data_IF_433209560777
#
_entry.id   IF_433209560777
#
_cell.length_a   1.000
_cell.length_b   1.000
_cell.length_c   1.000
_cell.angle_alpha   90.00
_cell.angle_beta   90.00
_cell.angle_gamma   90.00
#
_symmetry.space_group_name_H-M   'P 1'
#
loop_
_entity.id
_entity.type
_entity.pdbx_description
1 polymer ?
#
# COMPACT_ATOMS: atom_id res chain seq x y z
N UNK A 1 1.45 -14.41 -17.81
CA UNK A 1 0.39 -14.00 -17.80
C UNK A 1 1.09 -12.56 -18.06
N UNK A 2 0.62 -11.69 -19.07
CA UNK A 2 0.79 -10.75 -18.90
C UNK A 2 0.68 -8.96 -18.42
N UNK A 3 -0.49 -9.42 -17.78
CA UNK A 3 -1.49 -8.37 -17.10
C UNK A 3 -0.75 -7.88 -15.70
N UNK A 4 -0.26 -8.49 -14.95
CA UNK A 4 -0.04 -8.86 -13.62
C UNK A 4 1.16 -7.61 -14.00
N UNK A 5 1.78 -7.78 -14.63
CA UNK A 5 2.97 -7.17 -15.08
C UNK A 5 2.85 -5.34 -14.56
N UNK A 6 1.72 -4.52 -14.93
CA UNK A 6 1.67 -3.09 -14.70
C UNK A 6 1.66 -2.70 -13.18
N UNK A 7 1.25 -4.14 -12.27
CA UNK A 7 0.56 -4.03 -10.83
C UNK A 7 2.20 -4.47 -10.01
N UNK A 8 2.45 -5.44 -10.78
CA UNK A 8 3.50 -6.33 -10.01
C UNK A 8 4.77 -6.33 -11.15
N UNK A 9 5.65 -5.00 -11.39
CA UNK A 9 6.68 -5.11 -12.54
C UNK A 9 8.07 -6.37 -11.53
N UNK A 10 7.75 -7.32 -11.69
CA UNK A 10 8.97 -8.01 -10.73
C UNK A 10 9.85 -8.47 -12.08
N UNK A 11 11.25 -8.50 -11.19
CA UNK A 11 12.28 -8.78 -12.31
C UNK A 11 12.97 -10.10 -11.63
N UNK A 12 14.53 -10.88 -12.25
CA UNK A 12 14.60 -11.72 -12.22
C UNK A 12 15.77 -11.17 -10.54
N UNK A 13 15.74 -12.54 -9.92
CA UNK A 13 16.10 -12.24 -8.15
C UNK A 13 15.10 -11.56 -7.56
N UNK A 14 14.18 -11.28 -7.76
CA UNK A 14 13.09 -10.84 -6.64
C UNK A 14 12.97 -12.15 -5.97
N UNK A 15 12.48 -11.93 -4.94
CA UNK A 15 11.66 -12.92 -4.12
C UNK A 15 10.18 -12.39 -3.54
N UNK A 16 9.21 -13.42 -3.55
CA UNK A 16 8.13 -13.22 -3.29
C UNK A 16 7.95 -14.12 -2.31
N UNK A 17 6.77 -13.40 -1.26
CA UNK A 17 6.19 -14.38 -0.13
C UNK A 17 5.14 -14.76 -0.23
N UNK A 18 4.30 -15.82 -0.44
CA UNK A 18 3.34 -16.56 -0.58
C UNK A 18 2.88 -17.25 0.84
N UNK A 19 1.94 -16.92 1.43
CA UNK A 19 1.08 -17.49 2.77
C UNK A 19 -0.21 -17.71 2.40
N UNK A 20 -1.07 -17.07 1.34
CA UNK A 20 -2.20 -18.11 1.35
C UNK A 20 -2.03 -19.59 0.61
N UNK A 21 -3.48 -20.18 1.00
CA UNK A 21 -2.85 -21.81 0.46
C UNK A 21 -3.35 -21.81 -0.86
N UNK A 22 -2.22 -22.77 -1.60
CA UNK A 22 -2.38 -22.33 -3.19
C UNK A 22 -3.74 -22.90 -3.89
N UNK A 23 -4.30 -23.60 -3.16
CA UNK A 23 -5.69 -23.93 -3.86
C UNK A 23 -7.15 -22.69 -3.73
N UNK A 24 -6.37 -21.41 -3.22
CA UNK A 24 -7.04 -19.97 -3.12
C UNK A 24 -6.83 -19.31 -4.89
N UNK A 25 -7.74 -19.12 -5.09
CA UNK A 25 -7.36 -19.40 -6.70
C UNK A 25 -6.76 -17.55 -6.81
N UNK A 26 -6.58 -16.81 -5.88
CA UNK A 26 -6.08 -15.53 -5.73
C UNK A 26 -4.36 -15.76 -6.03
N UNK A 27 -4.40 -16.22 -4.93
CA UNK A 27 -2.89 -16.83 -4.64
C UNK A 27 -2.29 -17.81 -5.85
N UNK A 28 -2.96 -18.60 -6.26
CA UNK A 28 -2.57 -19.58 -7.36
C UNK A 28 -2.62 -18.91 -8.79
N UNK A 29 -2.99 -17.61 -8.63
CA UNK A 29 -3.28 -16.91 -10.14
C UNK A 29 -1.83 -15.66 -9.83
N UNK A 30 -1.18 -15.59 -8.81
CA UNK A 30 -0.28 -14.79 -8.74
C UNK A 30 1.10 -15.83 -8.40
N UNK A 31 1.06 -17.12 -7.54
CA UNK A 31 1.96 -17.81 -7.81
C UNK A 31 2.47 -18.40 -9.48
N UNK A 32 1.05 -18.32 -10.42
CA UNK A 32 1.01 -18.80 -11.50
C UNK A 32 2.08 -18.07 -12.18
N UNK A 33 1.93 -16.26 -11.94
CA UNK A 33 2.37 -15.22 -12.95
C UNK A 33 3.78 -15.09 -12.23
N UNK A 34 4.41 -15.20 -11.18
CA UNK A 34 5.93 -15.52 -10.36
C UNK A 34 6.31 -16.67 -11.16
N UNK A 35 5.79 -18.07 -11.00
CA UNK A 35 6.83 -19.10 -11.80
C UNK A 35 7.07 -18.47 -13.34
N UNK A 36 6.03 -17.89 -13.93
CA UNK A 36 6.39 -17.14 -15.37
C UNK A 36 7.51 -16.08 -15.41
N UNK A 37 7.93 -15.74 -14.69
CA UNK A 37 9.27 -14.53 -14.51
C UNK A 37 10.34 -15.35 -13.54
N UNK A 38 10.22 -16.55 -13.17
CA UNK A 38 11.35 -17.41 -12.89
C UNK A 38 11.72 -16.60 -11.52
N UNK A 39 11.43 -15.88 -10.74
CA UNK A 39 11.54 -15.35 -9.77
C UNK A 39 11.62 -16.23 -8.10
N UNK A 40 12.17 -15.68 -7.28
CA UNK A 40 12.14 -16.98 -5.82
C UNK A 40 10.66 -17.13 -5.43
N UNK A 41 10.17 -17.63 -4.90
CA UNK A 41 8.96 -18.03 -4.16
C UNK A 41 9.02 -18.79 -2.86
N UNK A 42 8.61 -18.14 -1.61
CA UNK A 42 8.82 -18.64 -0.46
C UNK A 42 7.61 -18.75 0.27
N UNK A 43 7.38 -20.12 0.73
CA UNK A 43 6.12 -20.17 1.80
C UNK A 43 6.19 -19.75 2.57
N UNK A 44 5.08 -19.48 3.57
CA UNK A 44 5.02 -19.18 5.15
C UNK A 44 3.77 -19.28 5.63
N UNK A 45 3.13 -19.48 6.85
CA UNK A 45 1.78 -19.05 7.47
C UNK A 45 2.13 -18.40 8.34
N UNK A 46 0.59 -17.63 8.89
CA UNK A 46 0.71 -16.58 9.87
C UNK A 46 0.93 -16.69 10.88
N UNK A 47 1.16 -17.96 10.98
CA UNK A 47 2.04 -18.37 12.37
C UNK A 47 3.56 -17.51 12.43
N UNK A 48 4.10 -18.06 11.22
CA UNK A 48 5.88 -17.73 11.01
C UNK A 48 5.87 -16.50 10.16
N UNK A 49 4.76 -15.49 9.93
CA UNK A 49 5.18 -14.86 8.91
C UNK A 49 5.74 -13.72 9.49
N UNK A 50 6.05 -13.32 10.38
CA UNK A 50 7.07 -12.30 11.18
C UNK A 50 8.11 -12.32 11.14
N UNK A 51 8.60 -13.82 11.42
CA UNK A 51 10.42 -14.33 11.21
C UNK A 51 10.59 -14.42 9.79
N UNK A 52 9.35 -15.27 9.12
CA UNK A 52 9.91 -15.18 7.94
C UNK A 52 10.15 -13.89 7.00
N UNK A 53 9.43 -12.89 7.20
CA UNK A 53 9.49 -11.76 6.64
C UNK A 53 10.84 -11.08 7.01
N UNK A 54 11.40 -11.31 7.97
CA UNK A 54 12.56 -10.73 8.54
C UNK A 54 13.64 -11.54 7.89
N UNK A 55 13.89 -12.49 7.24
CA UNK A 55 14.28 -13.75 7.11
C UNK A 55 14.96 -13.75 6.22
N UNK A 56 13.80 -13.72 4.83
CA UNK A 56 13.75 -13.79 4.04
C UNK A 56 13.92 -13.00 3.10
N UNK A 57 13.34 -11.22 3.91
CA UNK A 57 13.31 -9.99 3.47
C UNK A 57 12.35 -10.01 1.81
N UNK A 58 11.39 -10.34 1.87
CA UNK A 58 10.80 -10.55 0.39
C UNK A 58 10.64 -9.27 -0.35
N UNK A 59 10.73 -8.98 -2.19
CA UNK A 59 10.24 -8.00 -2.40
C UNK A 59 8.75 -7.66 -2.60
N UNK A 60 8.46 -8.52 -2.45
CA UNK A 60 6.48 -8.47 -2.86
C UNK A 60 5.94 -9.88 -1.56
N UNK A 61 5.23 -9.00 -1.36
CA UNK A 61 3.67 -9.81 -0.50
C UNK A 61 2.81 -10.20 -0.71
N UNK A 62 2.31 -11.00 -1.39
CA UNK A 62 0.86 -11.18 -1.57
C UNK A 62 0.13 -11.98 -0.25
N UNK A 63 -1.15 -10.95 0.39
CA UNK A 63 -2.16 -10.79 1.44
C UNK A 63 -3.33 -10.22 1.26
N UNK A 64 -4.23 -10.84 2.16
CA UNK A 64 -5.55 -10.46 2.51
C UNK A 64 -5.33 -9.16 3.39
N UNK A 65 -6.49 -8.30 3.57
CA UNK A 65 -6.25 -6.85 4.40
C UNK A 65 -5.63 -6.92 5.55
N UNK A 66 -6.49 -8.73 6.53
CA UNK A 66 -6.45 -9.09 7.57
C UNK A 66 -4.57 -9.17 7.80
N UNK A 67 -4.10 -8.88 7.14
CA UNK A 67 -2.47 -8.92 7.16
C UNK A 67 -1.66 -8.41 7.15
N UNK A 68 -2.18 -7.23 6.96
CA UNK A 68 -1.52 -5.91 6.95
C UNK A 68 -1.93 -4.98 8.14
N UNK A 69 -3.43 -5.40 8.52
CA UNK A 69 -3.73 -5.48 9.65
C UNK A 69 -2.95 -5.61 10.74
N UNK A 70 -2.76 -7.29 10.71
CA UNK A 70 -1.73 -7.73 12.09
C UNK A 70 -0.84 -7.20 12.05
N UNK A 71 0.26 -6.74 10.76
CA UNK A 71 1.27 -6.09 10.81
C UNK A 71 1.24 -4.87 11.26
N UNK A 72 0.27 -4.04 11.23
CA UNK A 72 -0.15 -2.36 11.76
C UNK A 72 0.23 -2.96 13.45
N UNK A 73 -0.65 -3.56 13.78
CA UNK A 73 -1.33 -3.69 15.14
C UNK A 73 0.19 -3.79 15.92
N UNK A 74 1.19 -4.79 14.84
CA UNK A 74 2.37 -5.76 15.70
C UNK A 74 3.54 -4.46 15.75
N UNK A 75 3.13 -3.20 15.09
CA UNK A 75 4.06 -2.19 15.20
C UNK A 75 3.60 -1.10 15.84
N UNK A 76 2.05 -1.26 15.85
CA UNK A 76 1.78 -0.04 17.13
C UNK A 76 1.85 -0.63 18.46
N UNK A 77 1.88 -2.01 18.58
CA UNK A 77 1.90 -2.89 19.50
C UNK A 77 3.95 -2.53 19.90
N UNK A 78 4.68 -2.45 19.49
CA UNK A 78 6.16 -2.51 19.23
C UNK A 78 5.90 -0.59 19.79
N UNK A 79 5.55 -0.12 19.30
CA UNK A 79 5.53 1.54 19.81
C UNK A 79 5.12 1.78 20.94
N UNK A 80 3.78 1.30 21.10
CA UNK A 80 3.39 1.86 22.66
C UNK A 80 4.25 0.72 23.40
N UNK A 81 5.20 -0.51 23.79
CA UNK A 81 6.15 -1.19 24.74
C UNK A 81 7.22 -0.20 24.83
N UNK A 82 7.46 1.00 24.02
CA UNK A 82 9.01 1.44 23.49
C UNK A 82 8.95 2.66 24.99
N UNK A 83 9.56 3.13 25.54
CA UNK A 83 9.77 3.96 26.42
C UNK A 83 9.76 5.49 26.34
N UNK A 84 8.51 6.18 27.36
CA UNK A 84 7.84 7.05 26.56
C UNK A 84 8.43 8.40 25.57
N UNK A 85 9.97 8.91 26.23
CA UNK A 85 10.53 9.12 24.59
C UNK A 85 10.50 9.02 23.46
N UNK A 86 10.78 7.51 23.10
CA UNK A 86 10.88 6.81 21.96
C UNK A 86 9.60 6.73 21.55
N UNK A 87 8.50 6.61 21.91
CA UNK A 87 6.90 6.30 21.90
C UNK A 87 6.34 8.32 21.24
N UNK A 88 6.86 8.88 21.79
CA UNK A 88 6.34 10.28 22.09
C UNK A 88 6.86 10.73 20.63
N UNK A 89 8.25 10.01 20.19
CA UNK A 89 8.99 10.80 19.11
C UNK A 89 8.38 9.92 17.94
N UNK A 90 8.03 8.85 18.09
CA UNK A 90 7.33 8.06 16.83
C UNK A 90 6.24 8.45 16.88
N UNK A 91 5.25 8.63 17.43
CA UNK A 91 3.96 9.18 17.16
C UNK A 91 3.88 10.61 16.49
N UNK A 92 4.69 11.56 16.95
CA UNK A 92 5.01 12.76 16.42
C UNK A 92 5.67 12.93 15.31
N UNK A 93 6.33 12.46 15.02
CA UNK A 93 7.21 11.78 13.50
C UNK A 93 5.84 10.95 12.41
N UNK A 94 5.54 9.92 13.21
CA UNK A 94 3.90 9.50 11.85
C UNK A 94 3.34 10.58 12.00
N UNK A 95 2.61 11.47 13.17
CA UNK A 95 1.55 12.41 12.72
C UNK A 95 2.49 13.32 11.57
N UNK A 96 3.70 13.49 11.43
CA UNK A 96 4.20 14.51 10.85
C UNK A 96 4.35 14.13 9.47
N UNK A 97 4.67 12.87 9.17
CA UNK A 97 4.18 12.13 7.60
C UNK A 97 2.94 11.88 7.02
N UNK A 98 2.13 11.87 7.85
CA UNK A 98 0.80 11.43 7.49
C UNK A 98 0.37 12.60 6.99
N UNK A 99 0.66 13.99 7.54
CA UNK A 99 0.34 15.14 7.29
C UNK A 99 1.30 15.66 6.05
N UNK A 100 2.25 15.14 5.75
CA UNK A 100 3.33 15.36 4.74
C UNK A 100 2.77 14.59 3.33
N UNK A 101 2.27 13.70 3.83
CA UNK A 101 1.34 12.56 2.46
C UNK A 101 0.17 13.31 2.12
N UNK A 102 -0.86 13.86 2.93
CA UNK A 102 -1.83 14.46 2.82
C UNK A 102 -1.61 15.45 1.46
N UNK A 103 -0.29 16.69 2.11
CA UNK A 103 -0.39 17.83 1.34
C UNK A 103 0.69 17.49 0.10
N UNK A 104 1.28 16.22 -0.24
CA UNK A 104 2.04 15.84 -1.53
C UNK A 104 0.97 15.20 -1.94
N UNK A 105 -0.16 14.69 -1.75
CA UNK A 105 -1.36 14.36 -2.50
C UNK A 105 -1.95 15.44 -3.32
N UNK A 106 -2.31 16.23 -2.92
CA UNK A 106 -3.41 17.58 -3.21
C UNK A 106 -2.08 18.09 -4.18
N UNK A 107 -0.58 18.04 -3.68
CA UNK A 107 0.14 18.91 -4.83
C UNK A 107 0.48 17.98 -5.91
N UNK A 108 0.22 16.85 -5.84
CA UNK A 108 0.40 15.59 -7.14
C UNK A 108 -0.61 15.63 -7.62
N UNK A 109 -1.77 16.21 -7.29
CA UNK A 109 -3.37 16.55 -7.89
C UNK A 109 -4.03 14.80 -7.70
N UNK A 110 -3.43 13.79 -6.93
CA UNK A 110 -4.11 12.37 -6.60
C UNK A 110 -5.16 12.14 -5.50
N UNK A 111 -5.64 13.63 -5.36
CA UNK A 111 -6.83 13.43 -4.36
C UNK A 111 -7.92 13.50 -4.88
N UNK A 112 -9.28 12.02 -4.96
CA UNK A 112 -10.46 12.27 -5.77
C UNK A 112 -11.18 12.74 -4.48
N UNK A 113 -10.89 13.11 -3.48
CA UNK A 113 -11.87 13.61 -2.45
C UNK A 113 -11.23 15.36 -2.00
N UNK A 114 -12.66 15.46 -2.64
CA UNK A 114 -13.00 17.48 -1.93
C UNK A 114 -14.39 17.74 -2.74
N UNK A 115 -15.44 17.32 -2.25
CA UNK A 115 -16.57 17.87 -2.92
C UNK A 115 -16.97 18.42 -4.33
N UNK A 116 -17.21 17.42 -4.59
CA UNK A 116 -17.65 18.36 -6.43
C UNK A 116 -19.01 19.60 -5.86
N UNK A 117 -18.46 20.91 -5.60
CA UNK A 117 -18.83 22.00 -5.02
C UNK A 117 -18.03 23.02 -5.71
N UNK A 118 -18.54 24.21 -6.87
CA UNK A 118 -17.78 24.79 -7.44
C UNK A 118 -17.15 25.36 -6.76
N UNK A 119 -15.79 25.19 -6.93
CA UNK A 119 -14.88 26.03 -6.80
C UNK A 119 -13.98 27.16 -7.40
N UNK A 120 -14.03 28.49 -7.67
CA UNK A 120 -13.33 29.09 -8.73
C UNK A 120 -12.06 28.60 -8.38
N UNK A 121 -11.42 29.24 -10.23
CA UNK A 121 -10.27 28.41 -9.94
C UNK A 121 -9.27 29.08 -9.72
N UNK A 122 -8.85 30.09 -8.89
CA UNK A 122 -8.00 30.82 -8.17
C UNK A 122 -7.84 30.24 -6.41
N UNK A 123 -9.16 29.48 -5.49
CA UNK A 123 -8.55 29.44 -4.66
C UNK A 123 -7.82 27.76 -4.72
N UNK A 124 -8.53 27.33 -5.38
CA UNK A 124 -7.68 25.60 -6.13
C UNK A 124 -6.59 25.98 -6.42
N UNK A 125 -6.29 27.02 -6.67
CA UNK A 125 -4.65 27.27 -7.36
C UNK A 125 -3.57 27.85 -5.90
N UNK A 126 -4.51 28.96 -4.87
CA UNK A 126 -3.86 28.95 -3.61
C UNK A 126 -3.94 28.05 -2.65
N UNK A 127 -5.11 26.58 -2.85
CA UNK A 127 -4.67 25.32 -2.10
C UNK A 127 -3.18 24.54 -2.32
N UNK A 128 -3.91 24.64 -3.64
CA UNK A 128 -2.17 23.92 -4.35
C UNK A 128 -0.36 24.45 -4.33
N UNK A 129 -0.60 25.93 -4.20
CA UNK A 129 0.87 26.49 -3.71
C UNK A 129 0.62 26.26 -2.34
N UNK A 130 -0.21 26.91 -1.11
CA UNK A 130 -0.19 25.91 0.00
C UNK A 130 0.15 24.95 0.08
N UNK A 131 -0.17 23.90 -0.25
CA UNK A 131 -0.03 22.38 -0.24
C UNK A 131 1.73 22.42 -0.70
N UNK A 132 1.63 23.06 -2.02
CA UNK A 132 3.33 22.62 -1.83
C UNK A 132 4.16 23.40 -1.02
N UNK A 133 3.73 24.85 -0.19
CA UNK A 133 5.12 24.99 0.65
C UNK A 133 4.89 24.64 2.02
N UNK A 134 3.87 23.69 2.69
CA UNK A 134 3.72 22.41 3.56
C UNK A 134 4.38 21.94 3.09
N UNK A 135 4.23 21.03 1.92
CA UNK A 135 4.96 19.75 1.89
C UNK A 135 6.32 19.81 1.61
N UNK A 136 7.15 20.77 1.14
CA UNK A 136 8.53 21.33 1.09
C UNK A 136 8.85 21.58 2.68
N UNK A 137 8.08 22.45 3.73
CA UNK A 137 8.99 22.51 5.06
C UNK A 137 8.85 21.53 5.57
N UNK A 138 7.85 20.70 5.21
CA UNK A 138 7.61 18.90 6.19
C UNK A 138 8.35 17.88 5.68
N UNK A 139 8.77 18.36 4.39
CA UNK A 139 9.60 16.89 3.82
C UNK A 139 11.05 16.89 4.15
N UNK A 140 11.98 17.79 4.99
CA UNK A 140 13.30 17.32 5.79
C UNK A 140 12.95 16.34 6.80
N UNK A 141 12.21 16.88 7.69
CA UNK A 141 11.26 16.11 8.53
C UNK A 141 10.73 15.00 8.15
N UNK A 142 10.04 14.33 7.27
CA UNK A 142 9.69 13.37 6.98
C UNK A 142 11.23 12.40 6.71
N UNK A 143 11.66 12.94 6.01
CA UNK A 143 13.32 12.58 5.74
C UNK A 143 14.47 12.21 7.05
N UNK A 144 14.29 12.78 8.11
CA UNK A 144 14.79 12.23 8.95
C UNK A 144 14.14 11.02 9.81
N UNK A 145 12.44 11.08 9.90
CA UNK A 145 11.97 10.02 10.43
C UNK A 145 12.04 9.02 9.46
N UNK A 146 12.35 8.93 8.17
CA UNK A 146 12.65 7.75 7.17
C UNK A 146 13.82 6.87 7.88
N UNK A 147 15.55 8.19 8.19
CA UNK A 147 16.14 7.61 8.24
C UNK A 147 16.36 7.12 9.97
N UNK A 148 15.31 7.83 10.87
CA UNK A 148 15.68 7.08 12.46
C UNK A 148 14.85 6.02 12.74
N UNK A 149 13.36 6.26 12.34
CA UNK A 149 12.29 5.25 12.51
C UNK A 149 11.77 4.61 11.90
N UNK A 150 11.98 4.77 10.20
CA UNK A 150 11.09 4.07 9.37
C UNK A 150 12.00 2.88 9.03
N UNK A 151 13.65 3.36 9.32
CA UNK A 151 14.50 2.06 9.11
C UNK A 151 14.48 0.59 9.39
N UNK A 152 14.23 1.10 11.34
CA UNK A 152 13.88 0.13 12.10
C UNK A 152 12.13 -0.56 11.88
N UNK A 153 11.60 0.24 11.63
CA UNK A 153 10.23 -0.46 10.61
C UNK A 153 10.22 -0.96 9.64
N UNK A 154 10.91 -0.71 8.80
CA UNK A 154 11.17 -1.63 6.91
C UNK A 154 11.84 -2.70 8.05
N UNK A 155 13.16 -3.08 8.28
CA UNK A 155 13.84 -3.98 9.01
C UNK A 155 12.95 -4.94 9.33
N UNK A 156 11.56 -4.73 10.08
CA UNK A 156 10.42 -5.59 10.97
C UNK A 156 9.96 -6.03 9.74
N UNK A 157 9.17 -5.19 9.02
CA UNK A 157 8.32 -5.51 7.85
C UNK A 157 8.71 -6.31 7.15
N UNK A 158 10.42 -6.02 6.53
CA UNK A 158 10.76 -7.01 5.79
C UNK A 158 10.55 -6.61 3.76
N UNK A 159 9.29 -5.98 4.08
CA UNK A 159 8.51 -5.65 2.36
C UNK A 159 9.29 -4.35 1.27
N UNK A 160 9.98 -4.79 0.77
CA UNK A 160 11.00 -3.92 0.01
C UNK A 160 10.40 -2.88 -1.44
N UNK A 161 9.94 -3.80 -2.12
CA UNK A 161 9.01 -3.49 -3.55
C UNK A 161 7.74 -2.56 -3.35
N UNK A 162 6.73 -3.92 -2.60
CA UNK A 162 5.73 -3.96 -2.53
C UNK A 162 4.78 -4.70 -1.99
N UNK A 163 3.78 -4.71 -1.15
CA UNK A 163 2.61 -5.39 -0.48
C UNK A 163 1.59 -5.57 -1.50
N UNK A 164 0.62 -6.43 -1.64
CA UNK A 164 -0.67 -6.91 -3.13
C UNK A 164 -1.69 -7.32 -2.07
N UNK A 165 -2.73 -6.37 -1.72
CA UNK A 165 -3.99 -6.47 -0.64
C UNK A 165 -4.49 -7.33 -1.81
N UNK A 166 -5.45 -8.23 -1.86
CA UNK A 166 -6.51 -8.84 -2.34
C UNK A 166 -7.41 -9.52 -1.69
N UNK A 167 -8.73 -9.85 -1.64
CA UNK A 167 -9.99 -10.85 -1.48
C UNK A 167 -10.52 -9.97 -0.48
N UNK A 168 -10.42 -8.71 -0.29
CA UNK A 168 -11.31 -7.75 0.87
C UNK A 168 -10.80 -6.31 0.65
N UNK A 169 -11.74 -5.46 1.13
CA UNK A 169 -11.47 -3.75 1.92
C UNK A 169 -10.00 -3.68 2.64
N UNK A 170 -9.13 -2.70 1.84
CA UNK A 170 -8.33 -2.43 3.36
C UNK A 170 -8.38 -1.47 3.77
N UNK A 171 -8.67 -1.16 5.33
CA UNK A 171 -9.01 -0.07 5.94
C UNK A 171 -8.11 1.00 5.54
N UNK A 172 -8.60 2.22 5.10
CA UNK A 172 -8.13 3.30 5.04
C UNK A 172 -6.83 3.62 6.24
N UNK A 173 -7.13 3.70 7.59
CA UNK A 173 -6.06 3.94 8.55
C UNK A 173 -4.96 3.02 8.11
N UNK A 174 -5.16 1.64 7.74
CA UNK A 174 -3.80 0.92 7.56
C UNK A 174 -3.38 1.25 6.58
N UNK A 175 -4.07 1.44 4.99
CA UNK A 175 -3.19 1.96 3.93
C UNK A 175 -2.64 3.49 3.95
N UNK A 176 -3.07 4.14 4.89
CA UNK A 176 -2.37 5.84 4.97
C UNK A 176 -1.45 5.65 5.92
N UNK A 177 -1.00 4.58 6.99
CA UNK A 177 -0.11 4.46 7.58
C UNK A 177 1.13 3.37 6.62
N UNK A 178 1.09 2.43 6.12
CA UNK A 178 1.90 2.03 5.35
C UNK A 178 2.53 2.85 4.23
N UNK A 179 1.90 3.78 3.64
CA UNK A 179 2.01 4.86 2.85
C UNK A 179 3.25 5.89 3.71
N UNK A 180 2.71 6.38 4.51
CA UNK A 180 3.47 7.29 5.80
C UNK A 180 4.62 6.82 6.13
N UNK A 181 5.04 5.25 6.20
CA UNK A 181 6.53 4.66 6.51
C UNK A 181 6.61 4.74 4.99
N UNK A 182 6.93 4.55 3.97
CA UNK A 182 6.95 4.47 2.49
C UNK A 182 6.86 3.04 2.26
N UNK A 183 6.15 2.29 2.49
CA UNK A 183 5.93 0.92 2.35
C UNK A 183 4.70 0.45 1.42
N UNK A 184 4.83 0.88 0.20
CA UNK A 184 4.20 0.56 -1.24
C UNK A 184 2.71 -0.70 -0.98
N UNK A 185 2.04 -0.49 -0.42
CA UNK A 185 0.89 -1.29 -0.51
C UNK A 185 -0.04 -1.33 -1.87
N UNK A 186 -1.05 -2.14 -2.51
CA UNK A 186 -1.48 -2.11 -3.95
C UNK A 186 -3.12 -2.99 -3.30
N UNK A 187 -3.97 -2.56 -3.53
CA UNK A 187 -5.51 -2.55 -2.99
C UNK A 187 -5.54 -3.80 -4.52
N UNK A 188 -6.15 -4.82 -4.74
CA UNK A 188 -6.70 -5.53 -5.80
C UNK A 188 -8.30 -6.14 -5.46
N UNK A 189 -9.05 -6.10 -6.56
CA UNK A 189 -9.94 -6.43 -6.39
C UNK A 189 -10.22 -7.53 -7.45
N UNK A 190 -11.01 -8.49 -6.86
CA UNK A 190 -11.51 -9.90 -8.06
C UNK A 190 -12.02 -10.72 -7.14
N UNK A 191 -12.77 -11.37 -7.99
CA UNK A 191 -13.72 -12.82 -7.32
C UNK A 191 -13.24 -13.88 -8.23
N UNK A 192 -13.68 -15.11 -7.48
CA UNK A 192 -13.33 -16.35 -7.87
C UNK A 192 -13.88 -16.77 -9.38
N UNK A 193 -15.39 -16.62 -9.53
CA UNK A 193 -15.87 -16.59 -10.55
C UNK A 193 -15.63 -15.48 -12.11
N UNK A 194 -15.18 -14.45 -12.25
CA UNK A 194 -14.78 -14.02 -13.57
C UNK A 194 -12.90 -13.34 -13.46
N UNK A 195 -12.49 -13.48 -12.43
CA UNK A 195 -10.91 -13.25 -12.16
C UNK A 195 -10.57 -13.25 -10.75
N UNK A 196 -9.38 -13.86 -10.25
CA UNK A 196 -8.92 -13.62 -8.95
C UNK A 196 -8.61 -11.98 -8.77
N UNK A 197 -8.22 -11.70 -10.48
CA UNK A 197 -7.48 -10.15 -9.73
C UNK A 197 -8.31 -9.54 -11.37
N UNK A 198 -8.60 -8.32 -10.99
CA UNK A 198 -9.63 -7.47 -11.90
C UNK A 198 -9.57 -6.15 -12.12
N UNK A 199 -9.22 -5.72 -11.23
CA UNK A 199 -8.21 -4.51 -11.00
C UNK A 199 -7.78 -4.35 -9.72
N UNK A 200 -6.86 -3.59 -10.03
CA UNK A 200 -5.83 -3.25 -9.02
C UNK A 200 -5.40 -1.74 -9.29
N UNK A 201 -4.90 -0.95 -8.28
CA UNK A 201 -3.58 0.22 -7.94
C UNK A 201 -2.23 -0.35 -8.69
N UNK A 202 -2.42 0.88 -9.26
CA UNK A 202 -0.46 0.81 -9.86
C UNK A 202 0.47 1.23 -9.12
N UNK A 203 1.93 0.94 -8.78
CA UNK A 203 2.28 1.60 -8.29
C UNK A 203 2.94 2.79 -8.72
N UNK A 204 2.79 3.67 -9.55
CA UNK A 204 2.66 5.14 -10.26
C UNK A 204 1.63 5.51 -9.64
N UNK A 205 0.54 4.55 -10.02
CA UNK A 205 -0.87 5.75 -9.52
C UNK A 205 -1.59 5.36 -8.67
N UNK A 206 -1.72 5.56 -7.88
CA UNK A 206 -1.74 5.24 -6.24
C UNK A 206 -2.88 6.72 -5.78
N UNK A 207 -4.04 6.60 -6.44
CA UNK A 207 -4.80 7.51 -5.73
C UNK A 207 -5.61 7.32 -4.90
N UNK A 208 -5.74 7.87 -3.30
CA UNK A 208 -5.97 7.67 -2.21
C UNK A 208 -6.76 8.16 -1.25
N UNK A 209 -8.45 8.05 -1.47
CA UNK A 209 -9.03 8.70 0.02
C UNK A 209 -9.96 8.09 -0.17
N UNK A 210 -10.60 7.31 -1.22
CA UNK A 210 -12.38 6.51 -1.29
C UNK A 210 -11.85 5.25 -1.00
N UNK A 211 -12.24 4.87 0.62
CA UNK A 211 -12.50 3.90 0.68
C UNK A 211 -13.18 2.76 -0.13
N UNK A 212 -12.43 1.93 -0.75
CA UNK A 212 -12.46 0.73 -1.16
C UNK A 212 -12.41 1.08 -2.68
N UNK A 213 -11.54 1.75 -3.19
CA UNK A 213 -11.60 2.32 -5.24
C UNK A 213 -10.14 1.83 -5.50
N UNK A 214 -10.49 0.79 -6.13
CA UNK A 214 -9.38 0.25 -7.03
C UNK A 214 -9.52 0.62 -8.37
N UNK A 215 -8.48 1.00 -8.69
CA UNK A 215 -8.19 2.68 -9.54
C UNK A 215 -8.55 2.25 -11.27
N UNK A 216 -8.18 1.00 -10.88
CA UNK A 216 -7.22 0.58 -12.92
C UNK A 216 -8.29 -0.92 -12.94
N UNK A 217 -8.64 -1.12 -14.01
CA UNK A 217 -8.72 -2.45 -14.42
C UNK A 217 -7.28 -3.24 -15.04
N UNK A 218 -6.82 -4.02 -14.76
CA UNK A 218 -6.05 -4.67 -15.52
C UNK A 218 -5.93 -4.92 -16.58
N UNK A 219 -4.89 -4.52 -17.89
CA UNK A 219 -4.88 -4.78 -19.23
C UNK A 219 -6.04 -6.02 -19.60
N UNK A 220 -6.66 -5.85 -20.71
CA UNK A 220 -7.57 -6.46 -21.31
C UNK A 220 -8.91 -6.69 -20.52
N UNK A 221 -9.44 -6.21 -19.07
CA UNK A 221 -10.77 -6.15 -18.74
C UNK A 221 -11.44 -4.20 -18.72
N UNK A 222 -12.67 -4.44 -19.49
CA UNK A 222 -13.07 -3.65 -19.75
C UNK A 222 -14.66 -3.44 -19.17
N UNK A 223 -15.01 -2.79 -17.90
CA UNK A 223 -16.12 -2.78 -17.02
C UNK A 223 -17.00 -2.05 -17.57
N UNK A 224 -18.70 -2.38 -17.29
CA UNK A 224 -19.52 -0.89 -17.38
C UNK A 224 -20.49 -1.29 -15.86
N UNK A 225 -19.77 -0.46 -15.18
CA UNK A 225 -20.73 0.20 -14.43
C UNK A 225 -22.04 0.28 -14.54
N UNK A 226 -23.22 -0.32 -14.50
CA UNK A 226 -24.75 0.47 -13.91
C UNK A 226 -24.86 0.23 -12.86
N UNK A 227 -24.95 1.44 -12.83
CA UNK A 227 -25.30 2.83 -10.99
C UNK A 227 -26.70 2.11 -11.03
N UNK A 228 -27.40 1.66 -10.83
CA UNK A 228 -28.61 1.24 -10.54
C UNK A 228 -29.09 2.04 -9.18
N UNK A 229 -29.91 2.96 -9.42
CA UNK A 229 -30.00 3.74 -8.81
C UNK A 229 -31.37 3.55 -7.93
N UNK A 230 -31.09 2.50 -7.05
CA UNK A 230 -32.65 2.06 -6.13
C UNK A 230 -32.47 3.48 -4.83
#
# INVERSE_FOLDING_TARGET
IKNLWDIVPAEVGDRFLSMLPPWHAYERACEYFIFTCGIEQVYTTVRNLKDDLKLYQPHYLISVPLVFETLYSGIQKQISTSPPVRKLVALTFLRVSLAYMEYKRIYEGKCLTRNTEQHSFIHSMLDWLWARIIATILFPIHLLAAKLVYSKIHSAIGISKAGISGGGSLPLQVDKFFEAIGVKVQNGYGLTETSPVIAARRPRCNVRHVSNVVNFPISMYQYVCKCTLT
#
